data_IF_538566799946
#
_entry.id   IF_538566799946
#
_cell.length_a   1.000
_cell.length_b   1.000
_cell.length_c   1.000
_cell.angle_alpha   90.00
_cell.angle_beta   90.00
_cell.angle_gamma   90.00
#
_symmetry.space_group_name_H-M   'P 1'
#
loop_
_entity.id
_entity.type
_entity.pdbx_description
1 polymer ?
#
# COMPACT_ATOMS: atom_id res chain seq x y z
N UNK A 1 -5.15 -8.02 -49.33
CA UNK A 1 -5.95 -7.35 -48.87
C UNK A 1 -6.88 -8.44 -47.90
N UNK A 2 -6.91 -9.07 -46.94
CA UNK A 2 -6.68 -10.45 -45.85
C UNK A 2 -7.01 -9.21 -44.78
N UNK A 3 -8.05 -9.26 -44.01
CA UNK A 3 -8.33 -8.78 -42.44
C UNK A 3 -8.29 -10.16 -41.78
N UNK A 4 -7.14 -9.85 -40.92
CA UNK A 4 -6.83 -10.84 -39.81
C UNK A 4 -8.02 -11.28 -39.12
N UNK A 5 -9.26 -12.08 -39.47
CA UNK A 5 -10.21 -12.04 -38.68
C UNK A 5 -9.65 -13.13 -37.29
N UNK A 6 -8.63 -13.36 -37.23
CA UNK A 6 -8.09 -14.30 -36.00
C UNK A 6 -8.33 -13.27 -34.80
N UNK A 7 -7.89 -11.53 -35.01
CA UNK A 7 -7.57 -11.19 -34.44
C UNK A 7 -9.19 -9.92 -33.48
N UNK A 8 -9.95 -10.28 -34.32
CA UNK A 8 -11.43 -9.55 -34.46
C UNK A 8 -11.59 -9.81 -32.34
N UNK A 9 -11.58 -10.75 -31.75
CA UNK A 9 -12.24 -10.92 -30.42
C UNK A 9 -10.73 -10.36 -29.64
N UNK A 10 -9.76 -9.84 -29.68
CA UNK A 10 -8.78 -9.21 -28.91
C UNK A 10 -8.88 -7.75 -28.80
N UNK A 11 -9.79 -7.52 -30.52
CA UNK A 11 -9.35 -5.68 -30.85
C UNK A 11 -10.92 -5.22 -30.22
N UNK A 12 -11.98 -6.54 -30.13
CA UNK A 12 -13.52 -6.19 -29.93
C UNK A 12 -13.29 -5.53 -28.05
N UNK A 13 -12.73 -7.07 -27.52
CA UNK A 13 -12.66 -6.96 -25.67
C UNK A 13 -11.73 -5.69 -25.72
N UNK A 14 -10.56 -5.54 -26.56
CA UNK A 14 -9.91 -4.12 -25.94
C UNK A 14 -10.57 -2.81 -25.91
N UNK A 15 -11.39 -2.90 -27.03
CA UNK A 15 -12.34 -1.20 -27.45
C UNK A 15 -13.78 -1.22 -26.49
N UNK A 16 -13.91 -2.53 -25.74
CA UNK A 16 -15.27 -2.91 -24.50
C UNK A 16 -14.29 -2.28 -23.04
N UNK A 17 -12.88 -2.57 -22.95
CA UNK A 17 -12.13 -1.52 -21.57
C UNK A 17 -12.08 -0.23 -21.94
N UNK A 18 -11.71 -0.18 -23.28
CA UNK A 18 -11.24 1.18 -23.37
C UNK A 18 -12.75 2.54 -23.45
N UNK A 19 -13.55 2.29 -23.63
CA UNK A 19 -14.98 2.89 -23.28
C UNK A 19 -15.52 2.52 -22.11
N UNK A 20 -15.35 1.60 -21.34
CA UNK A 20 -15.12 1.51 -20.17
C UNK A 20 -14.30 2.80 -18.85
N UNK A 21 -12.88 2.69 -19.50
CA UNK A 21 -12.65 3.73 -18.69
C UNK A 21 -12.84 5.00 -19.24
N UNK A 22 -13.99 5.58 -19.79
CA UNK A 22 -14.87 6.49 -20.60
C UNK A 22 -15.76 7.15 -19.70
N UNK A 23 -16.70 6.05 -18.91
CA UNK A 23 -17.97 6.46 -17.82
C UNK A 23 -17.25 6.29 -16.23
N UNK A 24 -16.01 6.47 -16.19
CA UNK A 24 -15.32 7.05 -14.74
C UNK A 24 -16.08 8.72 -14.83
N UNK A 25 -17.83 8.85 -15.09
CA UNK A 25 -17.98 10.05 -14.39
C UNK A 25 -17.94 10.58 -12.85
N UNK A 26 -16.87 11.39 -12.27
CA UNK A 26 -16.72 11.43 -11.14
C UNK A 26 -17.87 11.16 -10.20
N UNK A 27 -17.80 10.37 -9.07
CA UNK A 27 -18.97 9.78 -8.43
C UNK A 27 -19.27 11.32 -7.71
N UNK A 28 -20.18 11.37 -8.12
CA UNK A 28 -21.27 12.72 -7.19
C UNK A 28 -21.67 12.50 -5.97
N UNK A 29 -21.00 13.57 -5.36
CA UNK A 29 -21.26 14.11 -4.40
C UNK A 29 -22.39 13.63 -3.30
N UNK A 30 -22.35 12.00 -3.51
CA UNK A 30 -23.80 11.54 -2.21
C UNK A 30 -23.47 11.05 -1.02
N UNK A 31 -22.95 12.00 -0.50
CA UNK A 31 -22.35 12.26 0.61
C UNK A 31 -21.61 10.50 1.03
N UNK A 32 -19.90 10.99 0.44
CA UNK A 32 -19.49 9.33 -0.07
C UNK A 32 -18.74 9.40 1.48
N UNK A 33 -19.34 8.58 2.17
CA UNK A 33 -19.04 7.88 3.42
C UNK A 33 -17.79 6.77 2.72
N UNK A 34 -16.58 7.51 3.48
CA UNK A 34 -15.43 7.09 3.02
C UNK A 34 -15.70 5.88 3.86
N UNK A 35 -14.73 4.49 3.12
CA UNK A 35 -14.60 3.01 3.41
C UNK A 35 -13.87 3.46 4.61
N UNK A 36 -14.60 2.81 5.89
CA UNK A 36 -14.23 2.85 7.11
C UNK A 36 -13.15 1.59 7.66
N UNK A 37 -11.34 1.88 7.70
CA UNK A 37 -10.45 0.63 7.58
C UNK A 37 -10.08 0.93 8.86
N UNK A 38 -10.12 -0.94 9.13
CA UNK A 38 -9.07 -1.06 10.74
C UNK A 38 -8.19 -1.85 10.43
N UNK A 39 -6.95 -1.40 10.82
CA UNK A 39 -5.37 -1.94 10.54
C UNK A 39 -5.35 -2.90 12.01
N UNK A 40 -5.14 -4.47 11.43
CA UNK A 40 -4.71 -5.20 12.20
C UNK A 40 -2.96 -5.45 11.58
N UNK A 41 -2.00 -4.85 12.18
CA UNK A 41 -0.88 -4.35 11.98
C UNK A 41 0.22 -3.54 13.03
N UNK A 42 1.32 -4.10 12.70
CA UNK A 42 2.52 -3.26 13.73
C UNK A 42 2.53 -1.63 13.24
N UNK A 43 2.72 -1.24 14.39
CA UNK A 43 2.32 0.27 13.84
C UNK A 43 3.09 1.22 13.19
N UNK A 44 4.54 0.72 12.91
CA UNK A 44 5.22 1.27 11.55
C UNK A 44 4.41 1.26 10.62
N UNK A 45 4.40 -0.16 10.43
CA UNK A 45 3.48 -0.25 9.47
C UNK A 45 1.95 0.63 8.67
N UNK A 46 1.56 0.82 10.26
CA UNK A 46 -0.25 1.13 10.25
C UNK A 46 0.42 2.65 9.68
N UNK A 47 1.68 3.49 10.12
CA UNK A 47 1.80 4.67 9.79
C UNK A 47 1.75 4.76 8.27
N UNK A 48 2.81 3.89 7.61
CA UNK A 48 2.81 3.71 6.16
C UNK A 48 1.49 4.08 5.63
N UNK A 49 1.10 2.57 5.84
CA UNK A 49 -0.20 2.57 5.30
C UNK A 49 -1.52 4.27 5.50
N UNK A 50 -1.58 4.84 6.75
CA UNK A 50 -2.34 6.34 7.08
C UNK A 50 -1.66 7.54 5.93
N UNK A 51 -0.13 7.11 5.17
CA UNK A 51 0.29 7.99 4.86
C UNK A 51 -0.13 7.88 3.25
N UNK A 52 0.10 6.83 3.14
CA UNK A 52 -0.14 6.20 1.38
C UNK A 52 -1.54 6.42 1.43
N UNK A 53 -3.00 6.33 1.75
CA UNK A 53 -4.39 5.22 2.04
C UNK A 53 -4.83 7.14 2.61
N UNK A 54 -4.54 8.08 1.95
CA UNK A 54 -5.44 9.38 2.56
C UNK A 54 -6.82 9.49 2.36
N UNK A 55 -7.51 8.39 1.50
CA UNK A 55 -8.50 8.82 0.71
C UNK A 55 -9.91 7.45 1.77
N UNK A 56 -8.74 7.35 2.81
CA UNK A 56 -10.29 6.30 3.92
C UNK A 56 -10.32 6.75 4.86
N UNK A 57 -11.15 6.41 5.83
CA UNK A 57 -11.44 6.82 7.39
C UNK A 57 -11.28 5.72 8.08
N UNK A 58 -9.71 5.64 9.20
CA UNK A 58 -9.38 4.88 10.01
C UNK A 58 -10.38 4.97 11.05
N UNK A 59 -10.73 3.72 11.44
CA UNK A 59 -11.30 3.39 12.64
C UNK A 59 -10.66 2.72 13.95
N UNK A 60 -10.79 3.42 14.77
CA UNK A 60 -9.83 2.43 16.21
C UNK A 60 -10.57 1.18 16.65
N UNK A 61 -12.26 1.09 16.16
CA UNK A 61 -12.99 0.22 16.41
C UNK A 61 -12.73 -1.02 15.40
N UNK A 62 -12.50 -1.89 15.46
CA UNK A 62 -12.58 -3.36 14.36
C UNK A 62 -14.49 -3.49 14.04
N UNK A 63 -15.33 -3.02 15.18
CA UNK A 63 -16.68 -3.29 15.02
C UNK A 63 -17.20 -2.40 13.96
N UNK A 64 -16.82 -1.11 13.79
CA UNK A 64 -17.08 0.28 12.88
C UNK A 64 -16.45 0.01 11.35
N UNK A 65 -15.65 -1.12 11.09
CA UNK A 65 -14.83 -1.02 10.20
C UNK A 65 -15.60 -1.55 8.76
N UNK A 66 -15.90 -0.89 7.56
CA UNK A 66 -16.26 -1.89 6.42
C UNK A 66 -14.99 -3.10 6.10
N UNK A 67 -13.79 -2.54 6.22
CA UNK A 67 -12.81 -3.25 6.23
C UNK A 67 -12.06 -3.55 7.01
N UNK A 68 -12.13 -4.93 7.72
CA UNK A 68 -10.44 -5.10 8.16
C UNK A 68 -9.21 -5.49 7.47
N UNK A 69 -8.31 -4.45 7.38
CA UNK A 69 -6.63 -5.06 6.81
C UNK A 69 -6.21 -5.97 8.04
N UNK A 70 -5.78 -7.07 7.48
CA UNK A 70 -4.83 -7.92 8.91
C UNK A 70 -3.39 -8.39 7.91
N UNK A 71 -2.52 -7.64 8.30
CA UNK A 71 -1.03 -8.09 7.82
C UNK A 71 -0.27 -9.00 8.79
N UNK A 72 0.24 -10.08 8.34
CA UNK A 72 1.14 -11.29 8.94
C UNK A 72 2.28 -10.84 8.04
N UNK A 73 3.45 -10.63 9.21
CA UNK A 73 4.80 -10.47 8.32
C UNK A 73 5.85 -11.81 8.88
N UNK A 74 5.98 -12.33 7.86
CA UNK A 74 7.46 -13.52 7.79
C UNK A 74 8.39 -13.27 7.26
N UNK A 75 10.10 -13.36 8.10
CA UNK A 75 10.90 -13.16 7.49
C UNK A 75 11.32 -13.98 6.36
N UNK A 76 12.35 -13.56 5.51
CA UNK A 76 12.42 -14.59 4.23
C UNK A 76 13.68 -15.23 4.14
N UNK A 77 13.92 -16.59 3.73
CA UNK A 77 14.97 -17.07 3.73
C UNK A 77 16.44 -16.33 3.18
N UNK A 78 16.07 -15.42 2.34
CA UNK A 78 17.19 -14.58 1.64
C UNK A 78 17.21 -12.79 2.29
N UNK A 79 17.35 -12.58 3.55
CA UNK A 79 16.85 -11.30 4.06
C UNK A 79 16.04 -10.26 3.43
N UNK A 80 14.73 -10.92 3.08
CA UNK A 80 13.98 -10.15 2.87
C UNK A 80 12.71 -10.11 3.99
N UNK A 81 11.36 -9.74 3.68
CA UNK A 81 10.08 -10.12 4.52
C UNK A 81 8.76 -10.22 3.55
N UNK A 82 8.46 -11.05 3.74
CA UNK A 82 7.04 -11.86 3.14
C UNK A 82 5.97 -11.35 3.79
N UNK A 83 5.49 -10.54 3.11
CA UNK A 83 3.80 -9.82 3.55
C UNK A 83 2.51 -10.88 3.12
N UNK A 84 2.10 -11.20 3.51
CA UNK A 84 0.43 -11.47 3.93
C UNK A 84 -0.27 -10.97 4.31
N UNK A 85 -1.12 -9.90 3.19
CA UNK A 85 -2.65 -9.06 3.79
C UNK A 85 -3.97 -9.58 3.00
N UNK A 86 -4.52 -9.44 4.15
CA UNK A 86 -5.93 -10.31 4.25
C UNK A 86 -6.78 -8.94 4.38
N UNK A 87 -7.98 -8.69 2.84
CA UNK A 87 -8.75 -7.62 3.27
C UNK A 87 -9.71 -8.10 3.25
N UNK A 88 -10.50 -8.50 4.68
CA UNK A 88 -11.61 -8.51 5.49
C UNK A 88 -12.41 -7.54 5.42
N UNK A 89 -13.70 -7.90 3.88
CA UNK A 89 -14.97 -7.41 4.45
C UNK A 89 -15.70 -7.70 5.91
N UNK A 90 -16.32 -6.65 6.01
CA UNK A 90 -16.77 -6.20 7.62
C UNK A 90 -18.54 -5.82 7.20
N UNK A 91 -19.35 -5.97 8.00
CA UNK A 91 -20.71 -4.98 7.70
C UNK A 91 -21.42 -5.15 6.34
N UNK A 92 -21.30 -4.10 5.78
CA UNK A 92 -22.04 -3.96 4.60
C UNK A 92 -20.92 -5.11 2.75
N UNK A 93 -19.49 -5.48 3.89
CA UNK A 93 -18.95 -5.88 2.83
C UNK A 93 -18.75 -7.36 3.15
N UNK A 94 -19.49 -7.78 4.78
CA UNK A 94 -19.85 -9.23 4.89
C UNK A 94 -19.57 -10.57 3.97
N UNK A 95 -18.50 -11.62 3.68
CA UNK A 95 -18.41 -12.74 3.03
C UNK A 95 -17.20 -11.99 1.63
N UNK A 96 -17.28 -10.91 1.65
CA UNK A 96 -15.96 -10.52 0.77
C UNK A 96 -14.70 -10.57 1.05
N UNK A 97 -13.87 -11.19 0.54
CA UNK A 97 -12.72 -11.20 1.15
C UNK A 97 -11.64 -11.55 -0.20
N UNK A 98 -9.79 -10.66 0.14
CA UNK A 98 -8.90 -10.92 -0.34
C UNK A 98 -7.56 -11.16 0.26
N UNK A 99 -6.38 -11.89 -0.51
CA UNK A 99 -5.53 -12.10 -0.42
C UNK A 99 -4.18 -11.12 -1.48
N UNK A 100 -3.19 -10.69 -0.75
CA UNK A 100 -1.95 -10.18 -1.77
C UNK A 100 -1.20 -11.09 -0.69
N UNK A 101 -0.09 -11.35 -1.69
CA UNK A 101 1.02 -11.77 -1.33
C UNK A 101 2.20 -10.90 -1.35
N UNK A 102 2.94 -10.09 -0.89
CA UNK A 102 3.74 -9.20 -0.76
C UNK A 102 5.13 -9.86 -0.66
N UNK A 103 6.51 -10.41 -1.34
CA UNK A 103 7.50 -10.38 -1.35
C UNK A 103 8.62 -8.63 -0.88
N UNK A 104 8.93 -8.25 -0.31
CA UNK A 104 9.55 -6.97 0.15
C UNK A 104 10.82 -7.64 -0.08
N UNK A 105 12.02 -6.85 -0.88
CA UNK A 105 13.32 -7.50 -0.83
C UNK A 105 13.81 -6.23 0.45
N UNK A 106 14.77 -6.99 0.72
CA UNK A 106 15.93 -6.16 1.31
C UNK A 106 16.18 -4.63 1.46
N UNK A 107 15.80 -4.54 -0.34
CA UNK A 107 16.53 -3.03 -0.53
C UNK A 107 15.42 -2.32 -0.25
N UNK A 108 14.65 -2.79 -0.13
CA UNK A 108 13.01 -1.85 -0.05
C UNK A 108 12.77 -1.69 1.60
N UNK A 109 13.39 -2.62 2.64
CA UNK A 109 13.52 -2.16 3.99
C UNK A 109 14.32 -1.43 4.62
N UNK A 110 15.78 -1.14 3.75
CA UNK A 110 16.25 0.39 3.99
C UNK A 110 15.15 1.48 4.52
N UNK A 111 15.51 1.91 6.00
CA UNK A 111 14.85 3.45 6.17
C UNK A 111 15.12 4.02 4.96
N UNK A 112 14.12 4.93 4.79
CA UNK A 112 14.15 6.30 4.06
C UNK A 112 14.86 7.00 4.97
N UNK A 113 15.88 7.37 4.19
CA UNK A 113 16.99 7.99 5.47
C UNK A 113 16.54 8.96 5.63
N UNK A 114 16.07 9.41 6.91
CA UNK A 114 15.76 10.66 7.78
C UNK A 114 16.43 12.01 7.06
N UNK A 115 16.02 12.80 6.32
CA UNK A 115 16.67 14.03 5.79
C UNK A 115 16.58 15.27 7.12
N UNK A 116 17.28 14.05 8.41
CA UNK A 116 17.16 15.15 9.47
C UNK A 116 18.47 14.87 10.25
N UNK A 117 19.66 15.20 10.53
CA UNK A 117 21.45 14.70 10.74
C UNK A 117 22.01 15.43 9.61
N UNK A 118 22.46 16.19 9.03
CA UNK A 118 23.75 16.72 8.99
C UNK A 118 23.81 17.76 10.22
N UNK A 119 25.26 17.69 10.59
CA UNK A 119 26.18 18.10 11.58
C UNK A 119 26.06 17.49 12.87
N UNK A 120 26.76 16.40 13.18
CA UNK A 120 27.18 15.70 14.41
C UNK A 120 28.49 16.48 14.22
N UNK A 121 29.35 17.59 14.60
CA UNK A 121 30.39 18.36 15.09
C UNK A 121 31.64 17.34 15.42
N UNK A 122 32.53 17.33 14.24
CA UNK A 122 33.97 16.51 14.72
C UNK A 122 34.26 16.76 16.21
N UNK A 123 34.40 16.27 17.21
CA UNK A 123 35.34 16.22 18.04
C UNK A 123 37.09 16.07 17.37
N UNK A 124 37.65 17.35 17.30
CA UNK A 124 39.14 17.21 17.81
C UNK A 124 39.72 16.85 18.83
N UNK A 125 40.25 15.49 18.86
CA UNK A 125 40.94 15.35 20.27
C UNK A 125 42.59 15.26 20.01
N UNK A 126 43.52 16.35 20.23
CA UNK A 126 44.66 15.88 20.79
C UNK A 126 45.97 16.20 19.35
N UNK A 127 46.40 17.56 19.51
CA UNK A 127 47.60 18.09 18.43
C UNK A 127 48.31 18.21 20.05
N UNK A 128 50.05 17.75 19.79
CA UNK A 128 50.95 17.72 21.09
C UNK A 128 51.42 18.93 21.02
N UNK A 129 51.03 19.64 22.93
CA UNK A 129 51.87 20.99 23.18
C UNK A 129 53.59 20.22 23.14
N UNK A 130 54.54 20.47 22.84
CA UNK A 130 55.96 20.62 23.25
C UNK A 130 55.93 21.89 24.34
N UNK A 131 57.27 20.98 24.91
CA UNK A 131 58.18 21.96 25.55
C UNK A 131 59.11 21.17 25.77
#
# INVERSE_FOLDING_TARGET
MTHDTELVPVVAIARVWATMTRDLAPVSWRASSRLKVFLECDDALGDYLRSELDFVEYVANRRQADVRVKVTTRRAQRGGRKLTVAFIGMSRFEGIQALARVNLPQSKLLPHRSKSGQTLRSYDAGGPLAK
#
